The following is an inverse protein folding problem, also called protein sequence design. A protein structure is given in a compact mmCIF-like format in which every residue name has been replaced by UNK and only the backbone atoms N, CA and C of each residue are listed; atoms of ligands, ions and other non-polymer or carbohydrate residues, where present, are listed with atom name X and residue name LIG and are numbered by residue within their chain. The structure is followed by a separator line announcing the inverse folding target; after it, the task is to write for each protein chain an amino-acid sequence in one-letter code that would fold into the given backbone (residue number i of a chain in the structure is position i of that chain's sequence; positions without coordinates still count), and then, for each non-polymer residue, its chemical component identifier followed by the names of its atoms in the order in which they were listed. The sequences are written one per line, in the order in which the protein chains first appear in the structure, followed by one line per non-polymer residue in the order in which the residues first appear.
data_IF_317926416049
#
_entry.id   IF_317926416049
#
_cell.length_a   1.000
_cell.length_b   1.000
_cell.length_c   1.000
_cell.angle_alpha   90.00
_cell.angle_beta   90.00
_cell.angle_gamma   90.00
#
_symmetry.space_group_name_H-M   'P 1'
#
loop_
_entity.id
_entity.type
_entity.pdbx_description
1 polymer ?
#
# COMPACT_ATOMS: atom_id res chain seq x y z
N UNK A 1 48.85 -2.56 56.83
CA UNK A 1 47.19 -1.71 56.49
C UNK A 1 46.82 -2.75 55.56
N UNK A 2 46.35 -4.33 55.76
CA UNK A 2 45.61 -4.85 56.21
C UNK A 2 44.26 -4.43 55.51
N UNK A 3 43.21 -5.24 55.13
CA UNK A 3 43.21 -6.81 55.01
C UNK A 3 42.03 -7.17 54.39
N UNK A 4 42.45 -7.90 53.02
CA UNK A 4 41.50 -9.43 53.24
C UNK A 4 39.87 -9.46 53.05
N UNK A 5 39.43 -9.76 52.51
CA UNK A 5 39.50 -11.54 51.95
C UNK A 5 38.83 -12.05 50.70
N UNK A 6 39.96 -12.92 49.74
CA UNK A 6 39.17 -14.04 49.08
C UNK A 6 38.02 -15.09 49.43
N UNK A 7 37.33 -15.04 48.52
CA UNK A 7 36.88 -16.55 48.63
C UNK A 7 35.67 -16.78 47.52
N UNK A 8 36.00 -17.36 46.12
CA UNK A 8 35.92 -18.63 45.85
C UNK A 8 34.21 -18.84 45.52
N UNK A 9 34.71 -19.34 43.96
CA UNK A 9 33.85 -20.55 44.10
C UNK A 9 32.47 -20.54 44.10
N UNK A 10 31.19 -20.85 43.56
CA UNK A 10 30.19 -22.70 43.40
C UNK A 10 29.69 -22.28 42.47
N UNK A 11 30.19 -23.81 41.19
CA UNK A 11 29.29 -24.21 40.20
C UNK A 11 27.88 -24.36 40.64
N UNK A 12 26.62 -23.75 40.22
CA UNK A 12 25.70 -24.73 39.84
C UNK A 12 24.92 -24.93 38.73
N UNK A 13 24.59 -25.78 38.06
CA UNK A 13 23.79 -25.86 36.84
C UNK A 13 22.53 -25.14 36.79
N UNK A 14 22.20 -24.71 35.68
CA UNK A 14 20.66 -24.43 35.86
C UNK A 14 20.55 -25.00 34.28
N UNK A 15 18.90 -25.89 33.84
CA UNK A 15 18.55 -26.68 33.61
C UNK A 15 18.01 -26.64 32.06
N UNK A 16 18.26 -26.78 31.19
CA UNK A 16 17.57 -27.08 29.78
C UNK A 16 16.02 -27.58 30.17
N UNK A 17 15.28 -26.70 29.97
CA UNK A 17 13.35 -26.71 29.86
C UNK A 17 12.91 -27.58 28.53
N UNK A 18 13.22 -28.51 28.42
CA UNK A 18 12.46 -29.06 27.10
C UNK A 18 10.76 -28.93 27.57
N UNK A 19 10.10 -28.35 26.66
CA UNK A 19 8.44 -28.61 26.74
C UNK A 19 8.34 -30.15 26.71
N UNK A 20 7.11 -30.57 27.23
CA UNK A 20 6.88 -32.14 27.71
C UNK A 20 6.04 -32.79 27.01
N UNK A 21 6.57 -33.77 26.08
CA UNK A 21 4.96 -34.90 25.71
C UNK A 21 4.61 -35.01 25.86
N UNK A 22 3.09 -34.81 25.47
CA UNK A 22 2.16 -35.55 25.97
C UNK A 22 1.49 -36.38 24.85
N UNK A 23 1.65 -37.63 24.40
CA UNK A 23 0.48 -38.35 24.17
C UNK A 23 -0.55 -38.30 23.12
N UNK A 24 -1.06 -38.80 22.26
CA UNK A 24 -1.65 -39.71 21.08
C UNK A 24 -3.58 -39.19 21.31
N UNK A 25 -4.03 -38.88 20.50
CA UNK A 25 -5.46 -39.54 20.09
C UNK A 25 -6.05 -39.06 18.99
N UNK A 26 -6.01 -39.96 18.07
CA UNK A 26 -6.21 -40.66 16.73
C UNK A 26 -7.85 -41.09 17.20
N UNK A 27 -9.34 -40.39 16.24
CA UNK A 27 -10.64 -40.83 16.33
C UNK A 27 -10.22 -42.08 15.17
N UNK A 28 -10.52 -43.40 15.07
CA UNK A 28 -11.12 -44.29 14.33
C UNK A 28 -12.34 -44.32 13.75
N UNK A 29 -13.27 -44.12 12.67
CA UNK A 29 -14.41 -44.09 12.20
C UNK A 29 -14.89 -45.88 12.86
N UNK A 30 -16.18 -46.05 13.06
CA UNK A 30 -16.69 -47.22 14.10
C UNK A 30 -17.62 -47.76 12.73
N UNK A 31 -17.21 -49.05 12.80
CA UNK A 31 -17.79 -50.39 11.70
C UNK A 31 -19.16 -51.09 12.49
N UNK A 32 -20.19 -50.48 12.22
CA UNK A 32 -21.44 -51.01 12.68
C UNK A 32 -21.92 -51.76 11.91
N UNK A 33 -21.99 -52.87 11.59
CA UNK A 33 -23.00 -53.91 10.79
C UNK A 33 -24.29 -54.39 11.51
N UNK A 34 -25.26 -53.71 10.95
CA UNK A 34 -26.77 -54.69 11.05
C UNK A 34 -27.03 -55.46 10.00
N UNK A 35 -27.43 -56.68 10.34
CA UNK A 35 -28.01 -57.13 9.21
C UNK A 35 -29.64 -57.41 9.18
N UNK A 36 -30.24 -56.95 7.81
CA UNK A 36 -31.49 -57.62 7.68
C UNK A 36 -32.02 -57.69 6.59
N UNK A 37 -32.16 -59.32 6.31
CA UNK A 37 -32.35 -59.82 4.95
C UNK A 37 -33.55 -58.85 4.61
N UNK A 38 -33.69 -59.07 2.99
CA UNK A 38 -34.72 -60.21 1.92
C UNK A 38 -34.76 -60.11 1.36
N UNK A 39 -34.25 -61.11 0.34
CA UNK A 39 -34.34 -61.23 -1.46
C UNK A 39 -35.11 -61.19 -2.08
N UNK A 40 -35.27 -60.82 -3.36
CA UNK A 40 -35.76 -61.15 -4.43
C UNK A 40 -35.18 -60.63 -5.93
N UNK A 41 -35.20 -61.26 -6.94
CA UNK A 41 -34.97 -61.71 -8.12
C UNK A 41 -34.11 -60.19 -9.03
N UNK A 42 -33.32 -61.09 -9.74
CA UNK A 42 -32.97 -60.30 -11.43
C UNK A 42 -34.10 -59.52 -12.40
N UNK A 43 -33.19 -58.48 -12.47
CA UNK A 43 -33.71 -58.46 -14.21
C UNK A 43 -33.36 -56.95 -14.44
N UNK A 44 -32.14 -56.42 -15.76
CA UNK A 44 -31.91 -55.57 -16.23
C UNK A 44 -32.29 -55.49 -17.92
N UNK A 45 -32.29 -54.77 -18.71
CA UNK A 45 -32.44 -53.09 -18.82
C UNK A 45 -33.77 -52.32 -19.02
N UNK A 46 -34.11 -51.39 -18.97
CA UNK A 46 -34.53 -50.54 -20.20
C UNK A 46 -33.72 -48.72 -20.06
N UNK A 47 -33.23 -48.77 -20.76
CA UNK A 47 -32.78 -47.35 -21.51
C UNK A 47 -33.78 -46.69 -21.74
N UNK A 48 -34.14 -45.43 -20.58
CA UNK A 48 -34.84 -44.77 -21.06
C UNK A 48 -33.91 -42.85 -20.92
N UNK A 49 -33.77 -42.86 -21.80
CA UNK A 49 -33.45 -41.15 -21.95
C UNK A 49 -33.57 -40.20 -20.67
N UNK A 50 -32.61 -40.03 -20.12
CA UNK A 50 -32.29 -39.26 -19.18
C UNK A 50 -31.35 -37.69 -19.46
N UNK A 51 -31.24 -37.40 -20.83
CA UNK A 51 -30.35 -36.11 -21.18
C UNK A 51 -31.05 -34.89 -20.37
N UNK A 52 -32.06 -34.80 -19.57
CA UNK A 52 -32.36 -33.55 -19.11
C UNK A 52 -32.10 -33.40 -17.72
N UNK A 53 -31.94 -34.12 -17.07
CA UNK A 53 -31.35 -34.77 -15.70
C UNK A 53 -30.08 -34.11 -15.75
N UNK A 54 -28.82 -34.84 -16.56
CA UNK A 54 -27.63 -34.59 -16.66
C UNK A 54 -27.44 -32.77 -16.74
N UNK A 55 -27.84 -32.46 -17.61
CA UNK A 55 -27.81 -30.77 -17.79
C UNK A 55 -28.14 -30.04 -16.48
N UNK A 56 -29.22 -30.42 -16.20
CA UNK A 56 -29.74 -29.81 -14.64
C UNK A 56 -28.65 -29.98 -13.56
N UNK A 57 -27.73 -31.09 -13.24
CA UNK A 57 -27.30 -31.81 -12.04
C UNK A 57 -25.93 -30.55 -12.52
N UNK A 58 -25.47 -30.77 -13.68
CA UNK A 58 -24.37 -30.53 -14.01
C UNK A 58 -24.36 -28.53 -13.96
N UNK A 59 -25.37 -28.43 -14.18
CA UNK A 59 -25.97 -26.66 -13.94
C UNK A 59 -25.85 -26.51 -12.48
N UNK A 60 -26.38 -27.35 -11.71
CA UNK A 60 -26.32 -27.41 -10.07
C UNK A 60 -24.87 -27.89 -9.49
N UNK A 61 -24.04 -28.92 -9.84
CA UNK A 61 -22.71 -28.91 -9.53
C UNK A 61 -21.96 -27.50 -9.87
N UNK A 62 -21.91 -27.13 -11.12
CA UNK A 62 -21.38 -25.77 -11.77
C UNK A 62 -21.75 -24.38 -10.84
N UNK A 63 -22.88 -24.40 -9.97
CA UNK A 63 -23.91 -23.68 -9.04
C UNK A 63 -23.55 -23.45 -7.81
N UNK A 64 -23.05 -25.09 -7.23
CA UNK A 64 -23.01 -25.54 -5.91
C UNK A 64 -21.38 -25.23 -6.15
N UNK A 65 -20.36 -25.75 -7.05
CA UNK A 65 -18.77 -25.32 -7.30
C UNK A 65 -19.00 -24.12 -7.02
N UNK A 66 -19.27 -22.95 -7.89
CA UNK A 66 -19.01 -21.22 -7.94
C UNK A 66 -19.35 -20.90 -6.38
N UNK A 67 -20.62 -21.46 -5.84
CA UNK A 67 -21.32 -20.94 -5.02
C UNK A 67 -19.77 -21.16 -3.39
N UNK A 68 -19.60 -22.52 -3.72
CA UNK A 68 -18.20 -22.81 -2.49
C UNK A 68 -16.90 -21.52 -3.07
N UNK A 69 -16.63 -21.44 -4.13
CA UNK A 69 -15.62 -20.12 -4.45
C UNK A 69 -15.60 -18.91 -4.20
N UNK A 70 -16.93 -18.12 -3.93
CA UNK A 70 -17.04 -16.90 -3.49
C UNK A 70 -17.46 -17.22 -1.78
N UNK A 71 -16.59 -16.92 -1.00
CA UNK A 71 -16.58 -16.76 0.52
C UNK A 71 -17.36 -15.58 0.68
N UNK A 72 -17.75 -14.97 1.71
CA UNK A 72 -18.22 -13.15 1.66
C UNK A 72 -16.71 -12.37 2.49
N UNK A 73 -15.87 -12.86 2.24
CA UNK A 73 -14.41 -12.64 2.31
C UNK A 73 -13.93 -11.97 0.91
N UNK A 74 -14.04 -13.20 0.15
CA UNK A 74 -13.73 -12.74 -1.32
C UNK A 74 -14.73 -11.29 -1.83
N UNK A 75 -15.77 -11.51 -1.74
CA UNK A 75 -16.95 -10.42 -2.21
C UNK A 75 -16.65 -8.88 -1.46
N UNK A 76 -16.24 -8.97 -0.29
CA UNK A 76 -15.74 -7.73 0.76
C UNK A 76 -14.52 -7.50 0.18
N UNK A 77 -13.42 -8.31 -0.25
CA UNK A 77 -12.49 -7.84 -0.69
C UNK A 77 -12.58 -7.60 -2.00
N UNK A 78 -13.11 -8.18 -3.19
CA UNK A 78 -12.75 -7.35 -4.35
C UNK A 78 -14.10 -5.62 -4.28
N UNK A 79 -15.00 -5.70 -3.40
CA UNK A 79 -15.37 -4.79 -3.08
C UNK A 79 -14.69 -3.47 -2.65
N UNK A 80 -13.76 -3.54 -1.81
CA UNK A 80 -12.88 -3.36 -0.83
C UNK A 80 -11.47 -2.66 -2.12
N UNK A 81 -11.33 -3.47 -3.23
CA UNK A 81 -10.51 -3.59 -4.96
C UNK A 81 -11.27 -2.05 -5.31
N UNK A 82 -12.49 -2.58 -5.68
CA UNK A 82 -12.87 -1.35 -6.50
C UNK A 82 -13.41 -0.34 -6.29
N UNK A 83 -13.65 0.02 -4.91
CA UNK A 83 -13.62 1.07 -3.87
C UNK A 83 -12.47 1.94 -4.25
N UNK A 84 -11.32 1.30 -4.12
CA UNK A 84 -10.12 2.04 -3.68
C UNK A 84 -9.99 1.96 -5.09
N UNK A 85 -10.17 1.56 -6.42
CA UNK A 85 -10.20 1.93 -7.92
C UNK A 85 -11.00 3.29 -7.88
N UNK A 86 -12.34 2.90 -7.56
CA UNK A 86 -12.81 4.50 -7.84
C UNK A 86 -12.56 5.39 -7.30
N UNK A 87 -11.94 5.33 -5.71
CA UNK A 87 -11.36 7.16 -5.57
C UNK A 87 -10.40 7.47 -5.36
N UNK A 88 -9.52 6.19 -6.25
CA UNK A 88 -7.75 6.65 -6.74
C UNK A 88 -8.09 7.25 -7.90
N UNK A 89 -8.75 6.78 -9.03
CA UNK A 89 -8.98 7.25 -10.60
C UNK A 89 -9.52 8.26 -10.50
N UNK A 90 -10.68 8.54 -9.80
CA UNK A 90 -11.49 9.55 -9.55
C UNK A 90 -10.24 10.87 -9.16
N UNK A 91 -9.50 10.95 -7.99
CA UNK A 91 -8.39 11.64 -7.84
C UNK A 91 -7.68 12.01 -8.92
N UNK A 92 -7.16 11.12 -9.69
CA UNK A 92 -5.81 11.02 -10.41
C UNK A 92 -6.99 12.14 -11.74
N UNK A 93 -7.81 11.80 -12.20
CA UNK A 93 -8.70 12.48 -13.39
C UNK A 93 -8.93 13.99 -12.56
N UNK A 94 -9.56 14.09 -11.36
CA UNK A 94 -9.45 15.68 -10.79
C UNK A 94 -8.07 16.39 -10.50
N UNK A 95 -7.19 15.73 -10.28
CA UNK A 95 -6.07 16.26 -10.12
C UNK A 95 -5.45 16.82 -11.63
N UNK A 96 -5.78 15.92 -12.31
CA UNK A 96 -5.02 16.54 -13.75
C UNK A 96 -6.57 17.54 -14.03
N UNK A 97 -7.37 17.61 -14.08
CA UNK A 97 -8.90 18.41 -14.19
C UNK A 97 -8.33 19.78 -13.54
N UNK A 98 -8.18 19.71 -12.21
CA UNK A 98 -7.80 20.99 -11.36
C UNK A 98 -6.74 21.82 -11.75
N UNK A 99 -5.59 20.94 -11.65
CA UNK A 99 -4.37 21.78 -12.40
C UNK A 99 -4.12 22.02 -13.90
N UNK A 100 -4.28 21.52 -14.70
CA UNK A 100 -4.30 21.31 -16.19
C UNK A 100 -4.80 23.05 -16.82
N UNK A 101 -3.95 23.90 -17.53
CA UNK A 101 -3.86 24.63 -17.71
C UNK A 101 -5.24 25.12 -18.99
N UNK A 102 -5.74 24.12 -19.43
CA UNK A 102 -6.85 24.48 -20.75
C UNK A 102 -8.10 23.50 -19.56
N UNK A 103 -8.37 23.21 -18.39
CA UNK A 103 -9.60 23.40 -17.55
C UNK A 103 -9.62 24.14 -16.51
N UNK A 104 -9.58 24.17 -15.46
CA UNK A 104 -9.74 24.89 -14.49
C UNK A 104 -8.55 26.26 -13.79
N UNK A 105 -7.70 24.96 -14.11
CA UNK A 105 -6.31 26.10 -14.46
C UNK A 105 -5.90 26.72 -13.06
N UNK A 106 -5.95 25.99 -11.68
CA UNK A 106 -5.62 26.11 -10.43
C UNK A 106 -4.20 26.18 -10.61
N UNK A 107 -2.90 27.61 -10.01
CA UNK A 107 -1.68 27.22 -10.51
C UNK A 107 -0.99 26.74 -8.98
N UNK A 108 -2.12 26.31 -7.95
CA UNK A 108 -1.53 26.30 -6.83
C UNK A 108 -1.66 24.70 -6.07
N UNK A 109 -1.09 23.68 -6.80
CA UNK A 109 -1.26 22.15 -6.61
C UNK A 109 -0.33 21.90 -5.33
N UNK A 110 0.68 22.61 -4.68
CA UNK A 110 1.38 22.32 -3.72
C UNK A 110 0.76 22.75 -2.52
N UNK A 111 0.26 23.40 -2.78
CA UNK A 111 -0.64 24.18 -1.27
C UNK A 111 -1.89 23.81 -1.15
N UNK A 112 -3.00 23.08 -2.83
CA UNK A 112 -4.15 22.48 -2.20
C UNK A 112 -3.69 20.92 -1.63
N UNK A 113 -2.64 20.55 -2.48
CA UNK A 113 -2.28 19.35 -1.29
C UNK A 113 -2.22 19.24 -0.29
N UNK A 114 -1.31 20.35 -0.15
CA UNK A 114 -1.58 20.65 1.98
C UNK A 114 -2.25 20.54 2.86
N UNK A 115 -3.37 21.46 1.69
CA UNK A 115 -4.69 21.68 2.66
C UNK A 115 -5.25 20.35 2.55
N UNK A 116 -5.17 19.44 1.82
CA UNK A 116 -5.70 17.69 1.24
C UNK A 116 -5.08 16.93 2.83
N UNK A 117 -3.62 17.31 2.68
CA UNK A 117 -2.96 16.61 4.14
C UNK A 117 -3.70 17.06 5.80
N UNK A 118 -4.03 18.48 5.73
CA UNK A 118 -4.65 18.77 6.87
C UNK A 118 -5.98 18.41 6.92
N UNK A 119 -6.70 18.27 5.95
CA UNK A 119 -8.39 17.33 6.14
C UNK A 119 -7.81 16.18 6.46
N UNK A 120 -6.62 15.58 5.80
CA UNK A 120 -6.69 14.08 6.16
C UNK A 120 -6.36 13.74 7.82
N UNK A 121 -5.52 14.68 8.37
CA UNK A 121 -5.30 14.80 9.71
C UNK A 121 -6.66 15.33 10.58
N UNK A 122 -7.11 16.28 10.26
CA UNK A 122 -8.51 16.34 11.13
C UNK A 122 -9.45 15.25 11.10
N UNK A 123 -9.53 14.60 9.43
CA UNK A 123 -10.91 13.42 9.35
C UNK A 123 -10.50 11.87 10.47
N UNK A 124 -8.69 11.50 9.73
CA UNK A 124 -7.88 10.80 11.21
C UNK A 124 -8.62 10.99 12.40
N UNK A 125 -8.34 11.94 12.73
CA UNK A 125 -8.59 12.75 14.69
C UNK A 125 -10.10 12.33 14.86
N UNK A 126 -10.88 12.71 14.28
CA UNK A 126 -12.54 12.61 13.96
C UNK A 126 -12.38 11.35 14.72
N UNK A 127 -12.26 10.29 13.07
CA UNK A 127 -12.27 8.98 13.06
C UNK A 127 -11.99 8.28 14.13
N UNK A 128 -11.04 8.31 14.87
CA UNK A 128 -9.95 7.76 15.87
C UNK A 128 -11.10 8.49 17.59
N UNK A 129 -11.33 9.49 17.13
CA UNK A 129 -11.94 9.84 18.23
C UNK A 129 -13.63 9.29 18.66
N UNK A 130 -14.29 9.24 17.25
CA UNK A 130 -14.81 8.67 17.35
C UNK A 130 -15.48 7.06 17.45
N UNK A 131 -14.78 6.26 17.15
CA UNK A 131 -13.87 4.45 17.47
C UNK A 131 -12.82 4.52 18.39
N UNK A 132 -13.35 4.65 19.97
CA UNK A 132 -12.03 4.51 20.49
C UNK A 132 -11.36 3.34 20.56
N UNK A 133 -12.22 2.12 19.72
CA UNK A 133 -11.41 0.49 19.69
C UNK A 133 -10.03 1.12 18.91
N UNK A 134 -10.17 1.97 17.80
CA UNK A 134 -8.77 2.51 17.17
C UNK A 134 -8.08 3.01 17.90
N UNK A 135 -8.02 3.44 19.24
CA UNK A 135 -6.82 3.91 20.09
C UNK A 135 -5.77 2.86 20.19
N UNK A 136 -4.60 3.98 20.36
CA UNK A 136 -2.69 3.18 20.32
C UNK A 136 -2.79 2.44 21.43
N UNK A 137 -3.84 2.18 22.44
CA UNK A 137 -3.39 2.38 23.81
C UNK A 137 -4.82 1.70 24.61
N UNK A 138 -5.41 0.63 24.10
CA UNK A 138 -7.16 0.00 24.61
C UNK A 138 -5.57 -1.24 26.14
N UNK A 139 -5.74 -1.28 27.13
CA UNK A 139 -5.51 -2.37 28.20
C UNK A 139 -6.42 -3.46 27.62
N UNK A 140 -5.86 -4.20 27.00
CA UNK A 140 -6.32 -5.95 26.90
C UNK A 140 -7.50 -6.31 28.46
N UNK A 141 -8.76 -6.69 28.29
CA UNK A 141 -8.91 -6.78 29.18
C UNK A 141 -8.95 -8.54 29.87
N UNK A 142 -7.42 -8.97 30.16
CA UNK A 142 -7.29 -10.24 30.72
C UNK A 142 -7.84 -10.54 32.44
N UNK A 143 -8.52 -11.16 32.57
CA UNK A 143 -8.96 -11.74 33.50
C UNK A 143 -8.23 -11.71 34.89
N UNK A 144 -8.62 -10.96 35.88
CA UNK A 144 -8.96 -10.86 37.55
C UNK A 144 -7.88 -11.96 38.01
N UNK A 145 -6.48 -11.55 37.93
CA UNK A 145 -5.19 -12.14 38.93
C UNK A 145 -4.17 -10.86 38.82
N UNK A 146 -3.98 -10.00 38.26
CA UNK A 146 -2.80 -9.11 38.07
C UNK A 146 -3.10 -7.60 39.30
N UNK A 147 -4.39 -7.38 39.64
CA UNK A 147 -4.69 -6.02 39.71
C UNK A 147 -3.00 -5.48 41.20
N UNK A 148 -2.45 -6.29 41.72
CA UNK A 148 -1.60 -5.71 42.36
C UNK A 148 -0.25 -5.40 41.68
N UNK A 149 -0.07 -5.66 40.53
CA UNK A 149 1.19 -5.52 39.88
C UNK A 149 1.22 -4.53 38.55
N UNK A 150 -0.05 -4.18 38.57
CA UNK A 150 -0.65 -3.10 37.55
C UNK A 150 -0.40 -1.89 38.26
N UNK A 151 -0.79 -1.39 39.49
CA UNK A 151 -0.30 -0.41 39.96
C UNK A 151 0.86 0.74 39.78
N UNK A 152 2.20 -0.21 40.32
CA UNK A 152 3.09 0.57 40.55
C UNK A 152 4.03 0.17 38.58
N UNK A 153 2.87 -0.36 37.79
CA UNK A 153 3.56 0.01 36.52
C UNK A 153 2.89 1.14 35.86
N UNK A 154 1.72 1.45 36.03
CA UNK A 154 0.73 2.67 35.81
C UNK A 154 1.54 3.67 36.07
N UNK A 155 2.05 4.20 37.71
CA UNK A 155 2.74 5.18 38.12
C UNK A 155 3.85 5.23 37.20
N UNK A 156 4.91 4.49 36.85
CA UNK A 156 6.59 4.44 36.19
C UNK A 156 5.45 4.64 34.44
N UNK A 157 4.34 4.45 33.89
CA UNK A 157 4.50 4.73 33.33
C UNK A 157 3.73 6.10 32.28
N UNK A 158 3.11 6.74 33.42
CA UNK A 158 2.35 7.75 33.11
C UNK A 158 3.22 9.33 33.68
N UNK A 159 4.50 8.96 34.04
CA UNK A 159 6.04 9.82 34.01
C UNK A 159 7.14 10.00 32.68
N UNK A 160 6.58 8.67 31.72
CA UNK A 160 7.47 8.30 30.42
C UNK A 160 6.74 8.96 29.41
N UNK A 161 5.25 9.30 29.47
CA UNK A 161 5.07 10.23 28.78
C UNK A 161 5.70 11.54 27.38
N UNK A 162 6.96 11.40 27.99
CA UNK A 162 8.26 12.26 27.30
C UNK A 162 7.63 12.28 25.43
N UNK A 163 7.42 13.29 24.62
CA UNK A 163 7.11 13.17 23.45
C UNK A 163 8.89 13.30 23.19
N UNK A 164 9.22 12.11 22.01
CA UNK A 164 10.50 11.57 21.58
C UNK A 164 10.72 12.45 20.50
N UNK A 165 11.12 13.27 20.90
CA UNK A 165 11.69 14.48 19.92
C UNK A 165 12.78 14.12 18.70
N UNK A 166 13.24 12.89 19.36
CA UNK A 166 14.66 12.56 18.61
C UNK A 166 13.65 11.19 17.64
N UNK A 167 13.02 10.89 18.09
CA UNK A 167 12.22 9.50 17.42
C UNK A 167 11.49 10.07 16.12
N UNK A 168 11.09 11.28 16.43
CA UNK A 168 10.26 12.00 15.63
C UNK A 168 10.89 13.12 14.62
N UNK A 169 12.20 13.39 14.53
CA UNK A 169 12.87 14.05 13.83
C UNK A 169 13.94 13.30 13.03
N UNK A 170 14.22 11.68 13.31
CA UNK A 170 14.70 10.73 12.87
C UNK A 170 14.02 9.96 11.96
N UNK A 171 13.06 9.53 12.23
CA UNK A 171 12.00 8.84 11.60
C UNK A 171 11.16 9.41 11.29
N UNK A 172 9.88 10.33 11.39
CA UNK A 172 9.16 11.00 11.00
C UNK A 172 9.15 11.80 9.99
N UNK A 173 9.89 12.66 10.43
CA UNK A 173 10.34 13.64 9.63
C UNK A 173 10.72 13.73 7.96
N UNK A 174 11.51 12.76 7.93
CA UNK A 174 12.43 12.55 6.79
C UNK A 174 11.33 11.57 5.91
N UNK A 175 10.40 10.71 6.45
CA UNK A 175 9.11 9.86 5.75
C UNK A 175 8.32 10.74 5.27
N UNK A 176 8.18 12.15 6.33
CA UNK A 176 7.17 13.33 5.54
C UNK A 176 7.67 14.05 4.47
N UNK A 177 8.99 14.16 4.98
CA UNK A 177 9.47 15.19 3.45
C UNK A 177 9.63 14.36 2.09
N UNK A 178 10.26 13.45 2.48
CA UNK A 178 9.89 12.56 1.07
C UNK A 178 8.62 11.76 0.51
N UNK A 179 7.78 11.86 1.60
CA UNK A 179 6.03 11.86 0.74
C UNK A 179 5.26 13.05 0.21
N UNK A 180 5.77 14.78 1.39
CA UNK A 180 5.55 15.57 0.62
C UNK A 180 5.95 15.88 -0.76
N UNK A 181 7.79 15.61 -0.69
CA UNK A 181 7.84 15.86 -2.12
C UNK A 181 7.45 14.99 -3.67
N UNK A 182 7.27 13.88 -3.03
CA UNK A 182 6.82 12.83 -3.89
C UNK A 182 5.36 13.37 -4.40
N UNK A 183 4.20 14.06 -3.37
CA UNK A 183 3.10 13.85 -3.57
C UNK A 183 3.11 15.42 -4.28
N UNK A 184 3.95 16.65 -3.81
CA UNK A 184 3.93 17.87 -4.32
C UNK A 184 4.23 17.94 -5.90
N UNK A 185 5.81 17.16 -6.03
CA UNK A 185 6.09 16.95 -7.30
C UNK A 185 5.41 16.65 -8.48
N UNK A 186 4.45 15.32 -7.98
CA UNK A 186 3.52 14.82 -8.41
C UNK A 186 2.21 15.90 -9.37
N UNK A 187 2.05 16.06 -8.19
CA UNK A 187 0.82 17.10 -8.74
C UNK A 187 1.27 18.64 -9.40
N UNK A 188 2.24 18.49 -8.73
CA UNK A 188 2.63 20.20 -9.40
C UNK A 188 3.20 19.81 -11.33
N UNK A 189 3.81 18.05 -11.74
CA UNK A 189 3.49 17.92 -12.91
C UNK A 189 2.47 18.01 -13.88
N UNK A 190 1.21 17.91 -13.10
CA UNK A 190 -0.16 17.83 -13.89
C UNK A 190 -0.58 19.47 -15.06
N UNK A 191 0.58 20.61 -14.41
CA UNK A 191 0.40 21.61 -15.29
C UNK A 191 1.53 21.70 -16.63
N UNK A 192 2.29 20.27 -16.43
CA UNK A 192 3.16 20.25 -18.08
C UNK A 192 3.04 19.42 -18.65
N UNK A 193 2.44 17.88 -18.26
CA UNK A 193 2.26 16.96 -18.85
C UNK A 193 0.83 16.23 -18.78
N UNK A 194 0.67 15.43 -19.89
CA UNK A 194 -0.75 14.58 -19.48
C UNK A 194 -0.69 13.11 -18.95
N UNK A 195 -1.91 13.26 -18.02
CA UNK A 195 -2.31 12.26 -16.85
C UNK A 195 -1.56 10.73 -17.49
N UNK A 196 -1.66 10.79 -18.80
CA UNK A 196 -1.07 9.41 -19.55
C UNK A 196 0.34 9.42 -18.97
N UNK A 197 1.18 10.16 -19.48
CA UNK A 197 2.52 10.86 -19.33
C UNK A 197 2.75 10.47 -17.95
N UNK A 198 2.27 11.07 -16.80
CA UNK A 198 2.47 11.24 -15.28
C UNK A 198 2.22 9.82 -15.29
N UNK A 199 1.46 8.79 -15.43
CA UNK A 199 1.12 7.40 -14.73
C UNK A 199 2.24 6.70 -15.45
N UNK A 200 2.54 6.82 -16.43
CA UNK A 200 3.69 6.01 -17.49
C UNK A 200 5.27 6.31 -16.64
N UNK A 201 5.72 7.37 -16.33
CA UNK A 201 6.90 7.47 -15.67
C UNK A 201 6.90 7.63 -14.49
N UNK A 202 5.47 7.52 -13.94
CA UNK A 202 5.32 7.22 -11.91
C UNK A 202 5.52 5.65 -11.76
N UNK A 203 5.13 5.18 -12.91
CA UNK A 203 5.04 3.49 -12.39
C UNK A 203 7.40 3.03 -12.36
N UNK A 204 8.03 4.15 -12.79
CA UNK A 204 9.35 4.20 -12.40
C UNK A 204 9.78 4.39 -10.98
N UNK A 205 8.61 4.48 -10.61
CA UNK A 205 8.89 4.49 -8.74
C UNK A 205 9.43 2.97 -8.18
N UNK A 206 8.78 2.38 -8.62
CA UNK A 206 9.74 0.88 -8.47
C UNK A 206 10.67 0.59 -8.61
N UNK A 207 11.18 1.31 -10.16
CA UNK A 207 13.30 0.98 -9.68
C UNK A 207 13.51 1.95 -8.59
N UNK A 208 13.22 3.03 -8.50
CA UNK A 208 13.83 3.77 -7.04
C UNK A 208 13.48 3.33 -5.77
N UNK A 209 12.18 2.96 -5.25
CA UNK A 209 12.22 2.10 -4.36
C UNK A 209 13.66 0.84 -4.34
N UNK A 210 14.00 0.23 -4.95
CA UNK A 210 14.86 -0.95 -5.83
C UNK A 210 16.12 -0.37 -5.19
N UNK A 211 16.45 0.70 -5.82
CA UNK A 211 17.41 1.38 -5.80
C UNK A 211 18.05 1.87 -4.25
N UNK A 212 17.19 2.47 -3.77
CA UNK A 212 17.26 2.91 -2.11
C UNK A 212 17.09 1.74 -1.39
N UNK A 213 16.32 0.89 -1.53
CA UNK A 213 16.33 -0.68 -1.03
C UNK A 213 17.55 -0.83 -0.87
N UNK A 214 18.39 -1.37 -1.88
CA UNK A 214 19.85 -1.49 -2.16
C UNK A 214 20.93 -0.82 -1.65
N UNK A 215 20.84 0.70 -1.40
CA UNK A 215 21.77 1.70 -1.02
C UNK A 215 21.73 1.72 0.56
N UNK A 216 20.67 1.72 0.79
CA UNK A 216 20.32 1.36 2.76
C UNK A 216 20.18 0.09 3.19
N UNK A 217 20.78 -1.21 1.93
CA UNK A 217 21.24 -2.31 2.61
C UNK A 217 19.65 -3.04 3.55
N UNK A 218 18.85 -2.38 2.79
CA UNK A 218 17.62 -3.40 3.04
C UNK A 218 16.84 -4.20 2.13
N UNK A 219 17.97 -4.15 0.93
CA UNK A 219 17.68 -5.75 0.20
C UNK A 219 18.97 -6.20 -0.91
N UNK A 220 19.18 -7.42 -1.09
CA UNK A 220 19.95 -8.11 -1.68
C UNK A 220 20.46 -7.29 -3.49
N UNK A 221 21.65 -6.81 -3.65
CA UNK A 221 21.34 -6.59 -4.68
C UNK A 221 21.47 -7.66 -5.51
N UNK A 222 20.48 -8.07 -7.02
CA UNK A 222 20.72 -9.11 -8.22
C UNK A 222 20.76 -8.24 -9.38
N UNK A 223 21.41 -9.05 -10.23
CA UNK A 223 21.70 -8.54 -11.70
C UNK A 223 20.21 -8.42 -12.52
N UNK A 224 19.76 -9.44 -12.36
CA UNK A 224 18.12 -9.64 -12.69
C UNK A 224 17.45 -8.69 -12.23
N UNK A 225 17.84 -7.70 -11.22
CA UNK A 225 16.57 -6.36 -10.44
C UNK A 225 17.63 -5.02 -11.50
N UNK A 226 18.62 -4.95 -11.86
CA UNK A 226 19.03 -4.38 -12.33
C UNK A 226 18.60 -4.58 -13.51
N UNK A 227 18.73 -5.47 -14.77
CA UNK A 227 18.04 -5.96 -15.96
C UNK A 227 16.64 -5.04 -15.74
N UNK A 228 15.70 -5.43 -14.69
CA UNK A 228 14.55 -4.50 -14.98
C UNK A 228 14.58 -3.16 -14.32
N UNK A 229 14.82 -2.72 -14.04
CA UNK A 229 15.29 -1.47 -13.92
C UNK A 229 15.71 -0.35 -15.38
N UNK A 230 16.66 -1.29 -15.76
CA UNK A 230 17.06 -0.64 -17.21
C UNK A 230 16.26 -0.76 -18.49
N UNK A 231 15.33 -1.88 -18.46
CA UNK A 231 13.95 -1.96 -19.02
C UNK A 231 13.30 -1.15 -19.18
N UNK A 232 12.59 -0.94 -17.81
CA UNK A 232 12.03 0.43 -17.19
C UNK A 232 12.14 1.97 -17.34
N UNK A 233 13.46 2.16 -17.46
CA UNK A 233 14.17 3.08 -17.50
C UNK A 233 14.41 3.40 -19.42
N UNK A 234 14.71 2.56 -20.74
CA UNK A 234 14.21 2.55 -21.65
C UNK A 234 12.73 2.67 -22.36
N UNK A 235 11.80 1.90 -21.61
CA UNK A 235 10.05 2.24 -21.66
C UNK A 235 9.78 3.40 -21.98
N UNK A 236 10.28 4.05 -20.70
CA UNK A 236 9.36 5.43 -20.22
C UNK A 236 10.67 6.28 -21.25
N UNK A 237 11.68 6.13 -21.37
CA UNK A 237 12.91 7.10 -22.85
C UNK A 237 11.95 7.07 -24.40
N UNK A 238 11.67 6.13 -24.11
CA UNK A 238 11.43 5.66 -25.70
C UNK A 238 9.31 6.53 -26.01
N UNK A 239 8.97 6.54 -24.46
CA UNK A 239 7.93 7.43 -24.71
C UNK A 239 8.04 9.32 -24.39
N UNK A 240 9.20 9.70 -23.81
CA UNK A 240 9.66 10.95 -23.98
C UNK A 240 10.28 11.62 -25.17
N UNK A 241 10.50 10.54 -25.91
CA UNK A 241 11.50 10.97 -27.34
C UNK A 241 10.10 11.19 -28.55
N UNK A 242 8.96 11.09 -28.65
CA UNK A 242 8.53 11.16 -29.07
C UNK A 242 7.14 12.41 -28.58
N UNK A 243 7.04 12.64 -27.52
CA UNK A 243 5.49 13.53 -27.24
C UNK A 243 6.22 15.14 -27.71
N UNK A 244 7.68 15.16 -28.45
CA UNK A 244 8.09 16.20 -28.78
C UNK A 244 7.32 16.53 -29.85
N UNK A 245 6.69 15.69 -30.36
CA UNK A 245 5.55 16.46 -31.89
C UNK A 245 4.75 16.86 -31.74
N UNK A 246 4.05 16.91 -30.42
CA UNK A 246 2.41 17.01 -30.04
C UNK A 246 2.56 18.67 -29.52
N UNK A 247 3.62 19.47 -29.05
CA UNK A 247 3.63 20.84 -28.84
C UNK A 247 4.17 21.71 -30.15
N UNK A 248 3.64 21.64 -31.33
CA UNK A 248 3.83 22.19 -32.54
C UNK A 248 3.04 23.46 -31.49
N UNK A 249 4.07 24.67 -31.28
CA UNK A 249 4.00 26.14 -31.06
C UNK A 249 5.11 26.47 -30.36
N UNK A 250 6.16 27.42 -30.39
CA UNK A 250 7.31 27.43 -29.87
C UNK A 250 7.99 27.03 -28.75
N UNK A 251 9.61 27.44 -28.92
CA UNK A 251 10.41 26.72 -28.11
C UNK A 251 10.00 27.10 -26.49
N UNK A 252 9.38 27.88 -26.23
CA UNK A 252 8.65 27.36 -24.53
C UNK A 252 7.95 25.71 -24.37
N UNK A 253 7.50 25.22 -25.54
CA UNK A 253 6.26 24.25 -24.89
C UNK A 253 7.38 22.96 -24.83
N UNK A 254 8.38 22.97 -25.52
CA UNK A 254 9.35 21.64 -24.74
C UNK A 254 10.03 21.86 -23.48
N UNK A 255 10.76 23.23 -23.08
CA UNK A 255 10.93 23.51 -22.22
C UNK A 255 10.30 23.05 -20.62
N UNK A 256 8.56 22.91 -20.77
CA UNK A 256 7.64 22.93 -20.05
C UNK A 256 7.20 21.58 -19.99
N UNK A 257 7.34 20.73 -20.84
CA UNK A 257 7.44 18.92 -20.95
C UNK A 257 8.65 19.19 -20.30
N UNK A 258 10.11 18.70 -20.49
CA UNK A 258 11.29 18.74 -19.59
C UNK A 258 10.82 18.85 -17.83
N UNK A 259 10.75 20.04 -17.71
CA UNK A 259 10.22 20.12 -16.59
C UNK A 259 8.82 19.70 -16.11
N UNK A 260 7.94 19.10 -16.58
CA UNK A 260 7.23 18.56 -16.05
C UNK A 260 7.63 16.83 -16.16
N UNK A 261 8.34 16.23 -16.83
CA UNK A 261 8.83 15.03 -17.16
C UNK A 261 10.24 15.20 -15.61
N UNK A 262 10.84 16.08 -15.44
CA UNK A 262 11.74 15.99 -14.33
C UNK A 262 11.13 15.74 -13.00
N UNK A 263 9.94 16.95 -12.80
CA UNK A 263 8.90 16.78 -11.88
C UNK A 263 8.97 15.38 -11.35
N UNK A 264 7.89 14.83 -12.59
CA UNK A 264 7.49 13.06 -12.48
C UNK A 264 9.06 12.70 -11.59
N UNK A 265 9.66 12.26 -12.31
CA UNK A 265 10.59 11.37 -11.89
C UNK A 265 11.39 11.56 -10.74
N UNK A 266 11.69 12.88 -10.33
CA UNK A 266 11.83 13.70 -8.76
C UNK A 266 10.80 12.80 -7.99
N UNK A 267 9.30 13.30 -8.41
CA UNK A 267 8.82 12.26 -7.50
C UNK A 267 8.69 10.94 -7.15
N UNK A 268 8.59 9.96 -8.54
CA UNK A 268 9.58 8.98 -7.85
C UNK A 268 10.47 8.00 -7.34
N UNK A 269 11.49 9.21 -7.30
CA UNK A 269 12.45 9.14 -6.68
C UNK A 269 12.08 9.40 -5.23
N UNK A 270 11.97 10.43 -5.47
CA UNK A 270 11.51 10.60 -3.64
C UNK A 270 10.00 9.51 -3.48
N UNK A 271 8.85 9.34 -4.09
CA UNK A 271 8.43 7.65 -3.19
C UNK A 271 8.73 6.52 -3.18
N UNK A 272 10.50 6.31 -4.02
CA UNK A 272 11.60 5.05 -3.67
C UNK A 272 12.05 5.56 -1.75
N UNK A 273 12.29 6.42 -1.88
CA UNK A 273 12.84 7.10 -0.81
C UNK A 273 11.97 7.08 0.42
N UNK A 274 10.50 7.38 0.31
CA UNK A 274 9.73 7.36 1.30
C UNK A 274 9.27 5.52 1.68
N UNK A 275 9.64 4.61 1.09
CA UNK A 275 9.37 3.39 1.05
C UNK A 275 10.36 3.24 1.73
N UNK A 276 11.33 3.39 1.66
CA UNK A 276 12.23 2.97 2.30
C UNK A 276 12.52 3.49 4.06
N UNK A 277 12.15 5.03 3.91
CA UNK A 277 11.91 5.18 5.50
C UNK A 277 10.38 4.83 6.23
N UNK A 278 9.25 4.54 5.44
CA UNK A 278 8.33 4.00 5.31
C UNK A 278 8.75 2.64 6.27
N UNK A 279 9.55 1.59 5.60
CA UNK A 279 9.93 0.68 6.30
C UNK A 279 10.78 0.67 7.40
N UNK A 280 11.93 1.60 7.83
CA UNK A 280 12.33 1.78 8.87
C UNK A 280 11.22 1.98 9.78
N UNK A 281 10.93 3.03 9.71
CA UNK A 281 9.69 3.90 10.99
C UNK A 281 9.13 2.46 11.22
N UNK A 282 8.17 1.28 10.38
CA UNK A 282 7.05 1.05 10.56
C UNK A 282 7.95 -0.74 11.28
N UNK A 283 9.37 -0.91 11.04
CA UNK A 283 10.31 -2.16 11.77
C UNK A 283 10.29 -2.24 12.80
N UNK A 284 10.74 -0.74 13.18
CA UNK A 284 10.74 -0.33 15.21
C UNK A 284 9.56 0.08 15.89
N UNK A 285 8.55 0.73 15.03
CA UNK A 285 7.31 0.18 15.39
C UNK A 285 6.62 -0.87 15.63
N UNK A 286 6.74 -1.63 14.87
CA UNK A 286 5.97 -3.27 15.12
C UNK A 286 7.17 -4.08 15.82
N UNK A 287 8.12 -4.06 16.00
CA UNK A 287 8.51 -4.64 17.48
C UNK A 287 7.85 -3.96 18.92
N UNK A 288 7.70 -2.82 18.51
CA UNK A 288 7.09 -2.16 20.13
C UNK A 288 5.78 -2.21 20.44
N UNK A 289 4.67 -2.20 19.82
CA UNK A 289 3.40 -2.19 19.49
C UNK A 289 2.65 -2.79 18.79
N UNK A 290 1.99 -4.25 18.71
CA UNK A 290 1.49 -4.80 17.92
C UNK A 290 0.73 -4.70 16.70
N UNK A 291 -0.06 -4.64 15.65
CA UNK A 291 -0.61 -4.53 14.66
C UNK A 291 -1.62 -2.69 14.77
N UNK A 292 -0.70 -1.77 14.55
CA UNK A 292 -1.61 -0.85 14.52
C UNK A 292 -2.68 -0.41 13.82
N UNK A 293 -3.39 0.23 13.78
CA UNK A 293 -4.62 0.51 13.16
C UNK A 293 -3.76 2.13 11.95
N UNK A 294 -3.48 1.94 10.75
CA UNK A 294 -3.30 3.04 9.74
C UNK A 294 -3.87 4.27 9.75
N UNK A 295 -4.89 4.36 10.46
CA UNK A 295 -5.99 5.43 11.06
C UNK A 295 -4.71 5.93 11.93
N UNK A 296 -4.46 5.44 12.66
CA UNK A 296 -3.40 5.80 13.25
C UNK A 296 -2.15 6.33 12.99
N UNK A 297 -1.39 5.94 11.94
CA UNK A 297 -0.65 6.05 10.98
C UNK A 297 -0.44 7.14 10.02
N UNK A 298 -1.87 7.53 9.78
CA UNK A 298 -2.50 8.97 8.88
C UNK A 298 -1.82 9.95 9.54
N UNK A 299 -2.98 9.27 10.71
CA UNK A 299 -3.20 10.57 12.08
C UNK A 299 -1.74 11.28 12.63
N UNK A 300 -0.78 10.12 12.56
CA UNK A 300 1.23 10.62 12.64
C UNK A 300 1.63 11.40 11.33
N UNK A 301 1.50 11.13 10.15
CA UNK A 301 2.28 11.38 9.34
C UNK A 301 1.46 12.41 8.57
N UNK A 302 0.07 12.50 8.90
CA UNK A 302 -0.57 13.65 7.76
C UNK A 302 -0.04 15.44 8.46
N UNK A 303 -0.02 15.48 9.69
CA UNK A 303 0.35 16.72 10.44
C UNK A 303 1.35 17.03 9.17
N UNK A 304 2.82 16.20 9.66
CA UNK A 304 4.01 16.72 9.21
C UNK A 304 4.28 16.96 7.79
N UNK A 305 3.26 15.79 6.99
CA UNK A 305 3.38 16.19 5.63
C UNK A 305 2.89 17.85 4.96
N UNK A 306 1.70 17.99 6.22
CA UNK A 306 0.87 19.39 6.11
C UNK A 306 1.64 20.38 5.99
N UNK A 307 2.55 20.49 7.23
CA UNK A 307 3.54 21.35 7.29
C UNK A 307 4.91 21.84 6.41
N UNK A 308 5.37 20.47 6.02
CA UNK A 308 6.46 20.51 4.62
C UNK A 308 5.78 21.13 3.11
N UNK A 309 4.54 20.68 3.23
CA UNK A 309 4.01 20.73 1.70
C UNK A 309 3.75 22.49 1.99
N UNK A 310 3.11 22.93 3.30
CA UNK A 310 2.61 24.15 3.07
C UNK A 310 3.73 25.11 3.32
N UNK A 311 5.05 24.53 3.72
CA UNK A 311 6.29 25.78 3.52
C UNK A 311 6.59 25.83 1.87
N UNK A 312 6.67 24.39 1.50
CA UNK A 312 7.31 24.25 0.21
C UNK A 312 6.20 25.19 -0.66
N UNK A 313 4.94 25.12 -0.77
CA UNK A 313 4.08 26.24 -1.34
C UNK A 313 3.66 27.74 -0.93
N UNK A 314 4.24 27.81 -0.10
CA UNK A 314 4.24 29.02 0.67
C UNK A 314 5.77 29.69 -0.10
N UNK A 315 6.84 29.07 -1.11
CA UNK A 315 7.95 29.48 -1.27
C UNK A 315 7.69 29.50 -2.49
N UNK A 316 6.76 27.85 -3.40
CA UNK A 316 7.25 28.60 -5.07
C UNK A 316 5.91 29.08 -5.40
N UNK A 317 4.42 28.51 -4.63
CA UNK A 317 3.62 29.31 -5.08
C UNK A 317 3.08 31.08 -4.46
N UNK A 318 3.01 30.62 -3.09
CA UNK A 318 3.11 32.07 -2.56
C UNK A 318 1.29 32.30 -2.24
N UNK A 319 1.25 32.33 -0.89
CA UNK A 319 0.29 32.18 -0.25
C UNK A 319 -0.77 33.71 -0.89
N UNK A 320 -0.24 34.96 -0.99
CA UNK A 320 -0.71 35.86 -1.73
C UNK A 320 -1.41 35.72 -2.54
N UNK A 321 -0.60 34.75 -3.85
CA UNK A 321 -1.11 34.36 -5.30
C UNK A 321 -2.22 34.14 -4.76
N UNK A 322 -2.31 32.75 -4.39
CA UNK A 322 -3.03 31.74 -3.96
C UNK A 322 -3.98 32.85 -3.27
N UNK A 323 -4.39 33.79 -2.56
CA UNK A 323 -5.71 34.08 -2.02
C UNK A 323 -6.11 35.53 -2.83
N UNK A 324 -5.16 35.92 -3.80
CA UNK A 324 -5.40 36.85 -4.97
C UNK A 324 -6.06 35.77 -6.32
N UNK A 325 -6.14 34.76 -6.23
CA UNK A 325 -6.82 33.79 -7.80
C UNK A 325 -7.73 34.62 -7.88
N UNK A 326 -8.16 34.72 -9.07
CA UNK A 326 -9.70 34.63 -9.75
C UNK A 326 -10.78 33.90 -9.38
N UNK A 327 -10.66 32.48 -9.29
CA UNK A 327 -10.95 31.29 -9.03
C UNK A 327 -11.91 31.81 -7.63
N UNK A 328 -11.51 32.76 -6.63
CA UNK A 328 -12.17 33.19 -5.53
C UNK A 328 -13.38 34.28 -5.82
N UNK A 329 -13.58 34.90 -6.89
CA UNK A 329 -14.56 35.88 -7.43
C UNK A 329 -15.46 35.22 -8.48
N UNK A 330 -14.76 34.08 -9.43
CA UNK A 330 -15.80 33.41 -10.61
C UNK A 330 -16.71 32.21 -9.52
N UNK A 331 -16.26 31.83 -8.39
CA UNK A 331 -16.71 30.75 -8.25
C UNK A 331 -17.37 30.59 -6.92
N UNK A 332 -17.11 32.33 -6.07
CA UNK A 332 -17.42 32.00 -4.52
C UNK A 332 -16.36 30.94 -3.45
N UNK A 333 -16.51 31.91 -2.79
CA UNK A 333 -15.53 31.39 -1.56
C UNK A 333 -15.86 29.67 -1.38
N UNK A 334 -17.53 29.66 -1.00
CA UNK A 334 -17.47 28.19 -0.24
C UNK A 334 -17.53 27.32 -1.88
N UNK A 335 -17.98 27.53 -3.06
CA UNK A 335 -17.88 26.46 -3.82
C UNK A 335 -16.37 25.96 -4.62
N UNK A 336 -15.46 27.29 -4.56
CA UNK A 336 -14.32 27.08 -3.92
C UNK A 336 -13.56 26.13 -3.06
N UNK A 337 -14.12 26.44 -1.98
CA UNK A 337 -13.40 25.14 -0.57
C UNK A 337 -14.15 23.75 -1.04
N UNK A 338 -14.88 23.95 -1.53
CA UNK A 338 -15.55 22.66 -1.56
C UNK A 338 -14.55 21.54 -2.90
N UNK A 339 -14.89 22.57 -3.90
CA UNK A 339 -13.90 22.18 -5.23
C UNK A 339 -12.44 21.82 -4.91
N UNK A 340 -11.41 22.76 -3.37
CA UNK A 340 -10.50 22.61 -3.25
C UNK A 340 -10.25 21.30 -2.51
N UNK A 341 -10.98 21.38 -1.21
CA UNK A 341 -11.14 20.00 -0.38
C UNK A 341 -11.30 18.81 -1.21
N UNK A 342 -12.70 18.62 -2.07
CA UNK A 342 -12.78 17.76 -2.32
C UNK A 342 -12.41 16.31 -2.47
N UNK A 343 -10.82 16.86 -3.32
CA UNK A 343 -10.11 15.60 -3.47
C UNK A 343 -9.40 15.14 -2.24
N UNK A 344 -9.44 15.92 -1.24
CA UNK A 344 -9.16 15.43 0.25
C UNK A 344 -9.64 14.39 0.80
N UNK A 345 -11.02 14.75 0.85
CA UNK A 345 -11.69 13.43 1.16
C UNK A 345 -11.86 12.32 0.40
N UNK A 346 -12.15 12.27 -0.80
CA UNK A 346 -11.35 11.18 -1.67
C UNK A 346 -10.19 10.17 -1.38
N UNK A 347 -9.37 11.25 -1.06
CA UNK A 347 -8.01 10.45 -0.56
C UNK A 347 -8.02 9.98 0.76
N UNK A 348 -8.67 10.34 1.92
CA UNK A 348 -9.21 9.92 2.84
C UNK A 348 -9.90 8.13 2.84
N UNK A 349 -10.67 8.49 1.64
CA UNK A 349 -11.51 7.22 1.77
C UNK A 349 -11.14 6.15 0.61
N UNK A 350 -9.95 6.49 -0.26
CA UNK A 350 -9.56 5.99 -0.87
C UNK A 350 -8.24 4.74 -0.06
N UNK A 351 -7.82 5.82 1.14
CA UNK A 351 -6.59 5.25 2.24
C UNK A 351 -7.36 4.14 3.33
N UNK A 352 -8.73 4.57 3.46
CA UNK A 352 -9.65 3.61 3.99
C UNK A 352 -9.81 2.21 3.26
N UNK A 353 -10.19 2.04 2.07
CA UNK A 353 -9.79 0.95 1.34
C UNK A 353 -8.75 0.32 1.12
N UNK A 354 -7.80 1.26 0.76
CA UNK A 354 -6.74 0.18 0.71
C UNK A 354 -6.17 -0.43 2.07
N UNK A 355 -6.39 0.46 3.43
CA UNK A 355 -5.93 -0.53 4.10
C UNK A 355 -6.98 -1.98 4.10
N UNK A 356 -8.24 -1.83 4.09
CA UNK A 356 -9.20 -2.65 4.04
C UNK A 356 -8.52 -4.07 3.40
N UNK A 357 -8.17 -3.71 2.37
CA UNK A 357 -7.44 -4.96 1.43
C UNK A 357 -6.50 -4.99 2.07
N UNK A 358 -5.86 -4.44 3.16
CA UNK A 358 -3.93 -5.24 3.57
C UNK A 358 -4.73 -5.65 5.04
N UNK A 359 -5.60 -5.63 5.09
CA UNK A 359 -6.16 -6.44 6.15
C UNK A 359 -6.79 -8.03 6.02
N UNK A 360 -7.22 -8.23 4.74
CA UNK A 360 -7.64 -9.23 4.23
C UNK A 360 -7.06 -9.92 3.32
N UNK A 361 -6.17 -9.40 2.61
CA UNK A 361 -5.18 -9.98 1.66
C UNK A 361 -3.42 -9.58 1.89
N UNK A 362 -2.64 -10.69 1.49
CA UNK A 362 -1.32 -10.52 1.55
C UNK A 362 -1.20 -8.93 0.10
N UNK A 363 -0.05 -8.10 0.86
CA UNK A 363 0.74 -7.32 -0.05
C UNK A 363 0.97 -7.32 -1.74
N UNK A 364 0.94 -8.78 -2.15
CA UNK A 364 1.12 -8.95 -3.41
C UNK A 364 -0.26 -8.77 -3.74
N UNK A 365 -1.42 -9.16 -3.35
CA UNK A 365 -3.05 -8.63 -4.13
C UNK A 365 -2.97 -7.59 -4.00
N UNK A 366 -2.39 -6.52 -3.10
CA UNK A 366 -2.40 -5.02 -3.12
C UNK A 366 -1.27 -4.42 -4.56
N UNK A 367 -0.26 -5.40 -4.78
CA UNK A 367 0.59 -5.13 -5.62
C UNK A 367 -0.18 -5.01 -6.88
N UNK A 368 -0.93 -6.58 -7.20
CA UNK A 368 -1.11 -6.63 -8.44
C UNK A 368 -2.51 -5.62 -8.93
N UNK A 369 -3.20 -5.63 -7.86
CA UNK A 369 -4.25 -4.47 -8.16
C UNK A 369 -3.76 -2.99 -8.14
N UNK A 370 -3.15 -2.73 -7.71
CA UNK A 370 -2.25 -1.53 -8.51
C UNK A 370 -1.36 -1.28 -9.69
N UNK A 371 -1.15 -2.29 -10.10
CA UNK A 371 -0.57 -2.26 -11.18
C UNK A 371 -2.14 -2.18 -12.58
N UNK A 372 -3.20 -3.06 -12.36
CA UNK A 372 -4.56 -3.08 -12.93
C UNK A 372 -5.11 -1.62 -12.98
N UNK A 373 -4.75 -1.05 -11.66
CA UNK A 373 -5.39 0.18 -11.57
C UNK A 373 -4.74 1.33 -12.09
N UNK A 374 -3.25 1.42 -12.66
CA UNK A 374 -2.43 1.98 -13.22
C UNK A 374 -2.63 1.94 -14.65
N UNK A 375 -2.88 0.95 -15.71
CA UNK A 375 -3.64 0.57 -16.46
C UNK A 375 -4.82 1.39 -16.93
N UNK A 376 -5.92 0.92 -16.29
CA UNK A 376 -7.30 1.72 -16.07
C UNK A 376 -7.22 3.09 -15.91
N UNK A 377 -6.46 3.75 -15.31
CA UNK A 377 -6.18 5.09 -14.97
C UNK A 377 -5.70 5.50 -16.50
N UNK A 378 -4.52 4.65 -17.20
CA UNK A 378 -4.41 5.14 -18.46
C UNK A 378 -5.45 5.27 -19.43
N UNK A 379 -6.17 4.25 -19.74
CA UNK A 379 -7.43 3.95 -20.38
C UNK A 379 -8.12 5.27 -20.36
N UNK A 380 -8.93 5.27 -19.52
CA UNK A 380 -9.50 6.26 -18.74
C UNK A 380 -9.44 7.54 -18.84
N UNK A 381 -7.75 8.09 -18.95
CA UNK A 381 -7.29 9.11 -18.84
C UNK A 381 -7.57 9.67 -20.55
N UNK A 382 -7.21 8.39 -21.58
CA UNK A 382 -6.95 8.68 -22.61
C UNK A 382 -8.33 8.74 -23.33
N UNK A 383 -9.44 7.92 -22.89
CA UNK A 383 -10.66 8.66 -23.22
C UNK A 383 -11.10 9.93 -22.95
N UNK A 384 -11.03 10.53 -21.23
CA UNK A 384 -11.44 11.47 -20.98
C UNK A 384 -10.87 13.00 -21.53
N UNK A 385 -9.46 12.65 -21.32
CA UNK A 385 -8.66 13.90 -21.76
C UNK A 385 -8.14 13.85 -23.46
N UNK A 386 -8.73 12.82 -23.82
CA UNK A 386 -8.90 12.37 -25.42
C UNK A 386 -7.28 12.86 -25.70
N UNK A 387 -6.10 11.75 -25.01
CA UNK A 387 -5.12 12.52 -24.99
C UNK A 387 -4.41 11.43 -26.05
N UNK A 388 -3.75 11.91 -27.51
CA UNK A 388 -3.39 11.41 -28.42
C UNK A 388 -1.79 10.14 -28.11
N UNK A 389 -2.20 9.09 -27.87
CA UNK A 389 -1.17 7.98 -27.62
C UNK A 389 -0.64 7.89 -29.16
N UNK A 390 1.08 8.21 -29.21
CA UNK A 390 1.26 8.01 -30.82
C UNK A 390 1.94 6.42 -30.62
N UNK A 391 2.33 6.08 -31.89
CA UNK A 391 2.85 4.15 -31.92
C UNK A 391 3.35 3.85 -30.95
N UNK A 392 4.92 4.91 -31.09
CA UNK A 392 5.83 4.89 -29.75
C UNK A 392 5.77 4.76 -28.77
N UNK A 393 4.28 5.84 -28.24
CA UNK A 393 4.22 6.09 -26.78
C UNK A 393 3.47 4.59 -26.23
N UNK A 394 2.64 3.88 -27.22
CA UNK A 394 1.93 2.55 -27.32
C UNK A 394 2.89 1.52 -27.44
N UNK A 395 4.19 1.41 -27.68
CA UNK A 395 5.01 0.47 -27.93
C UNK A 395 5.93 0.70 -26.24
N UNK A 396 6.82 1.59 -25.74
CA UNK A 396 6.74 1.78 -24.66
C UNK A 396 6.13 1.57 -23.61
N UNK A 397 4.87 2.18 -23.91
CA UNK A 397 3.65 1.15 -22.73
C UNK A 397 3.56 0.05 -22.53
N UNK A 398 3.58 -0.69 -23.37
CA UNK A 398 3.47 -2.30 -23.85
C UNK A 398 5.31 -3.10 -22.73
N UNK A 399 5.99 -2.16 -23.36
CA UNK A 399 7.48 -2.36 -22.59
C UNK A 399 6.95 -2.05 -20.76
N UNK A 400 6.77 -0.98 -20.59
CA UNK A 400 7.02 -0.49 -19.09
C UNK A 400 5.68 -1.58 -18.43
N UNK A 401 4.61 -1.99 -19.19
CA UNK A 401 4.10 -3.31 -18.62
C UNK A 401 4.47 -4.38 -18.13
N UNK A 402 5.12 -5.49 -19.43
CA UNK A 402 5.59 -6.53 -19.79
C UNK A 402 6.70 -6.37 -18.42
N UNK A 403 7.43 -4.85 -18.23
CA UNK A 403 8.08 -5.21 -17.13
C UNK A 403 8.01 -5.32 -16.02
N UNK A 404 7.02 -4.41 -15.38
CA UNK A 404 5.78 -4.63 -14.28
C UNK A 404 5.78 -5.78 -13.96
N UNK A 405 5.27 -6.52 -15.24
CA UNK A 405 4.65 -7.87 -14.63
C UNK A 405 5.58 -8.72 -14.36
N UNK A 406 6.50 -8.95 -15.38
CA UNK A 406 8.23 -9.22 -14.84
C UNK A 406 8.51 -8.96 -13.52
N UNK A 407 8.76 -8.33 -12.83
CA UNK A 407 8.93 -7.66 -11.66
C UNK A 407 8.25 -8.10 -10.43
N UNK A 408 7.13 -7.92 -10.88
CA UNK A 408 6.20 -8.79 -9.32
C UNK A 408 6.24 -10.32 -9.76
N UNK A 409 6.37 -10.82 -10.78
CA UNK A 409 6.87 -12.75 -11.01
C UNK A 409 8.15 -12.68 -10.43
N UNK A 410 8.98 -11.79 -10.85
CA UNK A 410 10.35 -11.85 -9.62
C UNK A 410 10.59 -12.30 -8.36
N UNK A 411 9.31 -11.39 -7.91
CA UNK A 411 9.57 -10.88 -6.22
C UNK A 411 8.15 -11.92 -5.71
N UNK A 412 7.46 -12.40 -6.55
CA UNK A 412 6.60 -13.21 -5.82
C UNK A 412 7.68 -14.61 -5.84
N UNK A 413 8.55 -15.15 -6.65
CA UNK A 413 9.44 -16.32 -6.54
C UNK A 413 10.45 -16.10 -5.39
N UNK A 414 10.94 -14.91 -5.49
CA UNK A 414 11.75 -14.13 -4.60
C UNK A 414 11.51 -15.04 -3.21
N UNK A 415 9.82 -14.39 -3.16
CA UNK A 415 9.86 -15.03 -1.31
C UNK A 415 9.08 -15.84 -1.46
N UNK A 416 8.65 -16.94 -2.45
CA UNK A 416 8.84 -18.08 -2.50
C UNK A 416 9.93 -19.20 -1.90
N UNK A 417 11.11 -18.74 -2.26
CA UNK A 417 12.00 -19.37 -1.97
C UNK A 417 12.32 -18.70 -0.74
N UNK A 418 12.73 -17.53 0.15
CA UNK A 418 12.75 -17.43 0.94
C UNK A 418 11.40 -18.06 2.00
N UNK A 419 10.45 -18.04 1.74
CA UNK A 419 9.54 -19.49 2.50
C UNK A 419 10.09 -20.79 2.50
N UNK A 420 11.04 -21.20 1.43
CA UNK A 420 10.97 -22.30 1.87
C UNK A 420 12.11 -22.91 2.41
N UNK A 421 13.21 -21.68 2.05
CA UNK A 421 14.45 -21.50 2.84
C UNK A 421 14.36 -21.61 4.55
N UNK A 422 13.53 -20.45 4.82
CA UNK A 422 13.24 -20.70 6.47
C UNK A 422 12.68 -21.57 6.67
N UNK A 423 11.74 -22.63 5.72
CA UNK A 423 10.96 -24.17 6.33
C UNK A 423 11.79 -25.15 6.44
N UNK A 424 13.02 -25.34 5.69
CA UNK A 424 14.06 -26.28 5.83
C UNK A 424 15.12 -25.45 7.08
N UNK A 425 14.88 -24.88 7.21
CA UNK A 425 15.99 -24.19 8.30
C UNK A 425 15.79 -24.32 9.83
N UNK A 426 14.19 -24.43 9.53
CA UNK A 426 13.38 -24.90 11.21
C UNK A 426 13.76 -26.28 11.04
N UNK A 427 12.95 -27.15 9.68
CA UNK A 427 12.88 -28.80 9.90
C UNK A 427 14.79 -29.31 10.11
N UNK A 428 15.68 -28.75 9.61
CA UNK A 428 17.26 -28.85 10.62
C UNK A 428 17.55 -29.01 11.57
N UNK A 429 16.78 -27.68 12.59
CA UNK A 429 16.62 -27.29 13.84
C UNK A 429 16.34 -28.26 14.06
N UNK A 430 14.94 -28.84 13.92
CA UNK A 430 13.93 -29.51 14.77
C UNK A 430 14.73 -31.42 14.88
N UNK A 431 15.50 -31.57 13.74
CA UNK A 431 16.36 -32.54 13.94
C UNK A 431 17.63 -32.45 14.19
N UNK A 432 18.36 -31.32 14.42
CA UNK A 432 19.64 -31.59 15.19
C UNK A 432 19.14 -30.99 16.68
N UNK A 433 17.62 -31.16 17.05
CA UNK A 433 17.55 -30.81 18.81
C UNK A 433 16.88 -32.84 19.09
N UNK A 434 16.83 -33.59 18.38
CA UNK A 434 16.66 -35.12 18.63
C UNK A 434 17.63 -35.68 18.54
#
# INVERSE_FOLDING_TARGET
MAESGRAINSSQTEIHRRPSIISSNTPKPDLNIDENNQAESSEAPLISNNNENDDDDLKKSIHSTTKKFITPTIIQLIFCILGWYVFSLTISLYNKWMFDKSKLNLPFPILITSFHQLLLSILSFITIKLKPSIRPNQPIPSSSTYEEIEENQQQNQNENQKFDWKFYLVHILPCAMASSGDIGSGNMSFRFISLTTYTMVKSSSIAFVLLFGVLFKLEKFSLNLLGIVLLMSFGVMLMVDNDKGQTSDSDSGSNHFYLGFGLVLMSSCMSGLRWVFTQLLLHKNQQQKGKKNPIVTIYQLSPSMFLVLFLIGLGIEGMSNFINASIWSERGILKTLILLLFPGFLVFFMTIFEFAILQRAQVITLSIAGILKELLTILVSSIIFKDRLTFINFIGLLITLFDIFWYNYYRYLERIRKEEEETRERNRIELENV
#
